data_IF_082860999362
#
_entry.id   IF_082860999362
#
_cell.length_a   1.000
_cell.length_b   1.000
_cell.length_c   1.000
_cell.angle_alpha   90.00
_cell.angle_beta   90.00
_cell.angle_gamma   90.00
#
_symmetry.space_group_name_H-M   'P 1'
#
loop_
_entity.id
_entity.type
_entity.pdbx_description
1 polymer ?
#
# COMPACT_ATOMS: atom_id res chain seq x y z
N UNK A 1 -37.95 46.22 18.00
CA UNK A 1 -37.20 47.36 17.77
C UNK A 1 -35.62 46.69 17.95
N UNK A 2 -35.25 46.03 16.89
CA UNK A 2 -34.61 46.30 15.39
C UNK A 2 -33.38 47.55 15.12
N UNK A 3 -32.18 46.63 15.19
CA UNK A 3 -30.94 47.06 14.64
C UNK A 3 -29.86 46.23 14.48
N UNK A 4 -29.80 45.29 13.53
CA UNK A 4 -29.44 45.75 12.07
C UNK A 4 -27.93 46.28 12.21
N UNK A 5 -27.19 45.58 12.35
CA UNK A 5 -25.92 45.62 11.05
C UNK A 5 -25.28 44.75 11.29
N UNK A 6 -25.57 43.51 9.91
CA UNK A 6 -25.03 42.94 9.61
C UNK A 6 -23.58 43.44 8.82
N UNK A 7 -22.35 43.48 8.57
CA UNK A 7 -21.42 42.95 7.95
C UNK A 7 -20.66 42.49 7.19
N UNK A 8 -21.63 41.61 6.38
CA UNK A 8 -20.91 40.46 5.22
C UNK A 8 -19.85 41.23 4.57
N UNK A 9 -18.38 40.59 4.38
CA UNK A 9 -17.68 40.65 3.13
C UNK A 9 -17.50 39.23 3.35
N UNK A 10 -17.86 38.28 2.08
CA UNK A 10 -17.75 38.46 0.94
C UNK A 10 -15.88 38.36 0.42
N UNK A 11 -15.61 37.52 -0.23
CA UNK A 11 -15.94 36.10 -1.01
C UNK A 11 -14.44 35.82 -1.79
N UNK A 12 -14.31 34.46 -1.73
CA UNK A 12 -14.08 33.30 -2.84
C UNK A 12 -12.91 33.77 -3.83
N UNK A 13 -12.55 32.95 -4.15
CA UNK A 13 -12.31 32.27 -5.47
C UNK A 13 -10.76 31.77 -5.65
N UNK A 14 -10.05 30.85 -6.33
CA UNK A 14 -10.47 29.87 -7.41
C UNK A 14 -9.93 29.02 -7.78
N UNK A 15 -9.55 28.16 -7.42
CA UNK A 15 -8.55 27.10 -8.66
C UNK A 15 -8.38 25.47 -7.87
N UNK A 16 -9.10 24.50 -8.86
CA UNK A 16 -9.52 24.63 -9.37
C UNK A 16 -8.73 23.17 -10.44
N UNK A 17 -8.54 21.89 -10.13
CA UNK A 17 -8.53 20.90 -10.84
C UNK A 17 -9.47 19.90 -10.83
N UNK A 18 -10.40 19.69 -12.26
CA UNK A 18 -11.24 18.95 -12.81
C UNK A 18 -10.87 18.02 -12.68
N UNK A 19 -10.98 17.10 -13.07
CA UNK A 19 -10.99 15.24 -13.11
C UNK A 19 -10.40 14.78 -13.80
N UNK A 20 -11.15 13.70 -13.05
CA UNK A 20 -11.11 12.00 -13.62
C UNK A 20 -11.50 10.97 -12.37
N UNK A 21 -12.89 10.49 -13.06
CA UNK A 21 -13.50 9.66 -13.45
C UNK A 21 -13.41 8.28 -12.50
N UNK A 22 -14.99 7.78 -12.09
CA UNK A 22 -14.91 7.08 -11.21
C UNK A 22 -14.03 5.62 -11.58
N UNK A 23 -14.05 4.60 -10.58
CA UNK A 23 -13.98 3.04 -10.48
C UNK A 23 -14.28 2.70 -9.59
N UNK A 24 -15.41 2.24 -8.72
CA UNK A 24 -15.06 0.76 -7.75
C UNK A 24 -14.70 -0.46 -8.97
N UNK A 25 -13.79 -0.74 -8.15
CA UNK A 25 -13.09 -2.30 -8.95
C UNK A 25 -11.86 -2.29 -8.17
N UNK A 26 -11.46 -3.49 -7.02
CA UNK A 26 -12.26 -4.76 -7.49
C UNK A 26 -11.19 -5.03 -8.68
N UNK A 27 -9.69 -5.53 -7.66
CA UNK A 27 -8.59 -5.85 -8.84
C UNK A 27 -7.43 -5.10 -8.43
N UNK A 28 -6.89 -6.17 -7.45
CA UNK A 28 -5.44 -6.12 -7.34
C UNK A 28 -4.98 -6.82 -8.82
N UNK A 29 -4.56 -6.39 -10.06
CA UNK A 29 -3.47 -6.32 -10.47
C UNK A 29 -2.95 -5.37 -10.72
N UNK A 30 -1.75 -5.45 -10.11
CA UNK A 30 -0.55 -4.43 -10.54
C UNK A 30 0.60 -4.82 -10.92
N UNK A 31 0.36 -6.20 -12.19
CA UNK A 31 1.62 -6.39 -12.86
C UNK A 31 2.82 -5.26 -13.56
N UNK A 32 2.87 -4.55 -12.57
CA UNK A 32 3.71 -3.58 -13.42
C UNK A 32 4.92 -4.17 -13.23
N UNK A 33 5.56 -4.48 -14.33
CA UNK A 33 7.21 -5.24 -14.98
C UNK A 33 8.51 -4.49 -13.96
N UNK A 34 8.29 -3.79 -13.37
CA UNK A 34 9.20 -3.43 -12.28
C UNK A 34 9.96 -4.29 -11.72
N UNK A 35 11.38 -4.53 -11.94
CA UNK A 35 12.50 -5.35 -11.46
C UNK A 35 11.85 -5.97 -10.34
N UNK A 36 12.22 -6.91 -10.12
CA UNK A 36 11.48 -7.76 -9.08
C UNK A 36 12.54 -7.39 -7.48
N UNK A 37 11.96 -7.09 -6.07
CA UNK A 37 12.53 -6.82 -5.07
C UNK A 37 13.65 -7.36 -5.19
N UNK A 38 15.02 -7.36 -3.87
CA UNK A 38 15.57 -7.75 -3.56
C UNK A 38 17.02 -8.49 -4.27
N UNK A 39 16.31 -8.24 -5.90
CA UNK A 39 17.27 -8.86 -6.81
C UNK A 39 17.19 -9.99 -7.15
N UNK A 40 15.78 -10.51 -7.05
CA UNK A 40 15.03 -11.91 -6.91
C UNK A 40 14.71 -11.51 -8.54
N UNK A 41 14.71 -12.89 -8.95
CA UNK A 41 14.74 -13.17 -10.71
C UNK A 41 12.98 -13.10 -10.47
N UNK A 42 12.56 -12.73 -11.64
CA UNK A 42 11.23 -12.66 -12.00
C UNK A 42 10.40 -14.29 -11.79
N UNK A 43 10.97 -15.31 -11.91
CA UNK A 43 10.70 -16.61 -11.31
C UNK A 43 10.41 -16.65 -9.80
N UNK A 44 11.48 -16.41 -9.38
CA UNK A 44 10.96 -16.10 -7.99
C UNK A 44 10.80 -15.51 -7.29
N UNK A 45 10.10 -13.77 -7.55
CA UNK A 45 9.15 -13.35 -7.45
C UNK A 45 7.75 -14.00 -6.99
N UNK A 46 7.38 -15.05 -8.31
CA UNK A 46 6.09 -15.18 -8.13
C UNK A 46 5.93 -16.62 -7.15
N UNK A 47 7.10 -16.86 -6.84
CA UNK A 47 6.77 -18.23 -5.39
C UNK A 47 5.53 -17.65 -4.92
N UNK A 48 4.55 -18.12 -4.67
CA UNK A 48 3.61 -18.00 -3.34
C UNK A 48 4.03 -18.45 -2.32
N UNK A 49 3.96 -17.96 -1.03
CA UNK A 49 4.18 -18.04 0.15
C UNK A 49 3.05 -18.21 1.08
N UNK A 50 1.49 -17.81 0.90
CA UNK A 50 0.06 -17.70 1.24
C UNK A 50 -0.94 -17.30 0.66
N UNK A 51 -1.81 -17.73 1.28
CA UNK A 51 -3.19 -17.24 -0.04
C UNK A 51 -4.32 -17.44 1.13
N UNK A 52 -4.79 -15.99 1.09
CA UNK A 52 -5.88 -15.46 2.07
C UNK A 52 -7.31 -14.89 1.37
N UNK A 53 -8.34 -16.04 1.61
CA UNK A 53 -9.27 -15.89 0.78
C UNK A 53 -8.83 -15.89 -0.87
N UNK A 54 -8.71 -14.91 -1.56
CA UNK A 54 -8.55 -14.61 -3.16
C UNK A 54 -7.73 -13.60 -3.27
N UNK A 55 -6.72 -13.40 -2.61
CA UNK A 55 -5.51 -13.22 -2.30
C UNK A 55 -4.26 -14.20 -2.11
N UNK A 56 -3.11 -13.60 -2.85
CA UNK A 56 -1.88 -14.44 -2.75
C UNK A 56 -0.47 -13.53 -2.54
N UNK A 57 -0.08 -13.88 -1.55
CA UNK A 57 0.94 -13.16 -1.28
C UNK A 57 1.97 -13.75 -1.79
N UNK A 58 3.05 -13.32 -2.49
CA UNK A 58 4.37 -14.02 -3.52
C UNK A 58 5.58 -13.53 -2.53
N UNK A 59 6.59 -14.14 -2.82
CA UNK A 59 8.06 -13.98 -2.36
C UNK A 59 8.62 -12.66 -2.74
N UNK A 60 8.23 -11.96 -3.95
CA UNK A 60 8.54 -10.39 -4.26
C UNK A 60 7.27 -9.44 -3.55
N UNK A 61 5.82 -10.08 -3.12
CA UNK A 61 5.43 -9.06 -2.36
C UNK A 61 6.17 -8.68 -0.65
N UNK A 62 6.63 -10.22 -0.27
CA UNK A 62 7.24 -10.48 0.80
C UNK A 62 8.89 -9.14 1.00
N UNK A 63 9.47 -9.65 -0.26
CA UNK A 63 10.54 -8.56 -0.79
C UNK A 63 10.33 -7.36 -0.45
N UNK A 64 9.25 -7.03 -1.03
CA UNK A 64 9.28 -5.15 -0.60
C UNK A 64 8.66 -5.08 -0.14
N UNK A 65 8.00 -5.69 1.14
CA UNK A 65 7.89 -5.78 2.29
C UNK A 65 9.31 -5.20 2.72
N UNK A 66 9.82 -5.71 2.91
CA UNK A 66 11.17 -6.31 3.99
C UNK A 66 12.21 -4.64 3.25
N UNK A 67 12.12 -4.54 1.61
CA UNK A 67 12.55 -3.16 1.24
C UNK A 67 12.30 -1.87 1.76
N UNK A 68 10.99 -1.35 2.32
CA UNK A 68 10.18 -0.64 2.48
C UNK A 68 10.35 -0.52 4.27
N UNK A 69 11.01 -0.87 4.59
CA UNK A 69 11.16 -1.29 5.80
C UNK A 69 12.90 -0.41 6.28
N UNK A 70 12.67 0.60 7.04
CA UNK A 70 14.38 1.19 7.31
C UNK A 70 15.57 -0.34 7.25
N UNK A 71 16.93 0.34 7.63
CA UNK A 71 18.05 -0.50 7.54
C UNK A 71 18.38 -1.05 9.04
N UNK A 72 17.78 -0.35 9.88
CA UNK A 72 17.71 -0.97 11.44
C UNK A 72 16.50 -2.11 11.43
N UNK A 73 15.40 -1.49 10.84
CA UNK A 73 14.18 -2.26 11.20
C UNK A 73 14.63 -3.82 10.64
N UNK A 74 14.93 -4.13 9.30
CA UNK A 74 14.91 -4.96 8.62
C UNK A 74 16.02 -5.88 9.13
N UNK A 75 17.13 -5.33 10.60
CA UNK A 75 17.59 -5.87 11.13
C UNK A 75 17.14 -7.41 12.32
N UNK A 76 15.92 -6.73 12.56
CA UNK A 76 14.88 -7.47 13.31
C UNK A 76 14.59 -9.02 12.44
N UNK A 77 14.54 -9.30 11.44
CA UNK A 77 14.38 -10.38 10.31
C UNK A 77 15.75 -10.95 9.68
N UNK A 78 16.29 -11.22 10.97
CA UNK A 78 17.45 -12.00 10.27
C UNK A 78 17.27 -13.18 10.50
N UNK A 79 16.67 -13.67 11.80
CA UNK A 79 16.49 -15.22 11.68
C UNK A 79 15.19 -15.41 11.30
N UNK A 80 15.31 -16.91 10.97
CA UNK A 80 13.78 -17.54 10.00
C UNK A 80 12.48 -17.38 10.77
N UNK A 81 12.47 -17.42 11.91
CA UNK A 81 11.56 -16.82 12.63
C UNK A 81 10.42 -15.97 12.78
N UNK A 82 11.51 -15.14 12.82
CA UNK A 82 11.29 -13.19 12.61
C UNK A 82 10.69 -12.91 11.34
N UNK A 83 11.22 -14.09 10.36
CA UNK A 83 10.82 -13.69 9.13
C UNK A 83 9.16 -14.67 9.09
N UNK A 84 8.97 -15.43 9.67
CA UNK A 84 7.84 -16.12 10.08
C UNK A 84 7.02 -15.61 10.53
N UNK A 85 7.06 -14.51 11.21
CA UNK A 85 6.30 -13.59 12.02
C UNK A 85 5.72 -12.34 11.40
N UNK A 86 7.11 -11.93 10.47
CA UNK A 86 6.32 -10.88 9.42
C UNK A 86 5.37 -11.14 8.37
N UNK A 87 5.68 -12.77 8.12
CA UNK A 87 4.70 -13.09 7.12
C UNK A 87 3.45 -13.42 7.75
N UNK A 88 3.44 -13.72 8.74
CA UNK A 88 2.29 -14.05 9.49
C UNK A 88 1.28 -12.85 10.22
N UNK A 89 2.09 -11.84 10.38
CA UNK A 89 1.37 -10.31 10.29
C UNK A 89 1.20 -9.98 9.09
N UNK A 90 1.95 -10.48 7.67
CA UNK A 90 1.03 -9.91 6.21
C UNK A 90 -0.17 -10.54 6.25
N UNK A 91 -0.20 -11.92 6.37
CA UNK A 91 -1.63 -12.47 6.43
C UNK A 91 -2.53 -12.28 7.12
N UNK A 92 -2.54 -11.59 8.41
CA UNK A 92 -3.41 -11.16 9.37
C UNK A 92 -3.81 -9.84 9.27
N UNK A 93 -3.28 -9.13 7.97
CA UNK A 93 -3.92 -7.51 7.65
C UNK A 93 -4.78 -7.54 6.64
N UNK A 94 -4.68 -9.34 6.07
CA UNK A 94 -5.21 -9.64 4.54
C UNK A 94 -6.69 -10.15 4.99
N UNK A 95 -6.63 -10.78 6.54
CA UNK A 95 -7.75 -11.36 7.08
C UNK A 95 -9.53 -10.41 6.52
#
# INVERSE_FOLDING_TARGET
>A
MTRAASLLLLLSLLGGCARCGGTEAGGSSSGSAATPPAGLSPEDAKKVLATVGDRTITLGDYAGVLERLGPYERMRYQAPERRKELLDEMITVEL
#
